data_IF_383831635891
#
_entry.id   IF_383831635891
#
_cell.length_a   1.000
_cell.length_b   1.000
_cell.length_c   1.000
_cell.angle_alpha   90.00
_cell.angle_beta   90.00
_cell.angle_gamma   90.00
#
_symmetry.space_group_name_H-M   'P 1'
#
loop_
_entity.id
_entity.type
_entity.pdbx_description
1 polymer ?
#
# COMPACT_ATOMS: atom_id res chain seq x y z
N UNK A 1 -10.60 14.07 31.59
CA UNK A 1 -10.71 13.77 29.83
C UNK A 1 -9.29 13.23 30.11
N UNK A 2 -8.27 11.77 30.42
CA UNK A 2 -7.85 11.56 31.52
C UNK A 2 -6.91 9.73 30.87
N UNK A 3 -5.76 10.15 30.48
CA UNK A 3 -4.80 9.02 30.03
C UNK A 3 -5.09 8.17 29.07
N UNK A 4 -6.45 7.27 29.20
CA UNK A 4 -7.31 6.73 28.04
C UNK A 4 -7.61 7.76 27.04
N UNK A 5 -7.55 8.55 26.50
CA UNK A 5 -7.76 8.95 25.02
C UNK A 5 -6.40 9.06 24.46
N UNK A 6 -4.72 8.56 24.91
CA UNK A 6 -3.71 8.80 24.86
C UNK A 6 -3.04 7.37 24.01
N UNK A 7 -4.13 6.58 24.99
CA UNK A 7 -3.80 4.83 24.82
C UNK A 7 -4.65 4.59 23.34
N UNK A 8 -5.70 5.33 23.32
CA UNK A 8 -6.89 5.03 22.10
C UNK A 8 -6.60 5.58 20.49
N UNK A 9 -5.46 6.38 21.07
CA UNK A 9 -5.24 7.19 19.87
C UNK A 9 -4.16 6.93 19.09
N UNK A 10 -3.29 5.88 19.07
CA UNK A 10 -2.17 5.31 18.42
C UNK A 10 -2.59 4.09 17.97
N UNK A 11 -3.55 3.28 18.15
CA UNK A 11 -4.07 2.29 17.51
C UNK A 11 -5.33 2.80 16.42
N UNK A 12 -5.86 3.95 16.37
CA UNK A 12 -6.17 4.48 15.25
C UNK A 12 -6.18 4.87 13.82
N UNK A 13 -4.17 5.83 13.98
CA UNK A 13 -3.40 5.64 13.36
C UNK A 13 -3.20 4.57 12.40
N UNK A 14 -2.98 3.85 13.14
CA UNK A 14 -2.62 2.24 12.81
C UNK A 14 -3.75 1.47 11.82
N UNK A 15 -5.32 1.88 12.60
CA UNK A 15 -5.93 1.13 11.25
C UNK A 15 -6.21 2.15 10.50
N UNK A 16 -5.75 3.05 10.54
CA UNK A 16 -6.27 4.19 8.96
C UNK A 16 -4.90 3.38 7.79
N UNK A 17 -4.13 3.44 8.01
CA UNK A 17 -2.46 3.12 7.74
C UNK A 17 -2.74 1.97 7.24
N UNK A 18 -3.36 0.69 7.76
CA UNK A 18 -3.39 -1.03 7.71
C UNK A 18 -4.97 -0.88 6.83
N UNK A 19 -5.93 0.08 7.14
CA UNK A 19 -6.98 0.25 5.58
C UNK A 19 -6.22 0.86 4.06
N UNK A 20 -5.32 1.24 3.87
CA UNK A 20 -5.12 1.48 3.19
C UNK A 20 -3.78 0.06 2.29
N UNK A 21 -3.04 -0.43 3.41
CA UNK A 21 -2.46 -1.21 2.54
C UNK A 21 -2.94 -2.54 1.85
N UNK A 22 -2.38 -2.92 0.69
CA UNK A 22 -2.81 -3.97 -0.24
C UNK A 22 -1.88 -4.93 -0.20
N UNK A 23 -2.00 -6.35 0.79
CA UNK A 23 -1.25 -7.24 0.63
C UNK A 23 -0.80 -8.11 -1.10
N UNK A 24 -2.24 -8.37 -1.44
CA UNK A 24 -2.00 -9.05 -3.35
C UNK A 24 -1.65 -7.71 -3.70
N UNK A 25 -1.39 -6.48 -3.81
CA UNK A 25 -0.71 -5.82 -4.95
C UNK A 25 0.77 -5.80 -4.56
N UNK A 26 1.06 -5.53 -2.57
CA UNK A 26 2.39 -5.68 -2.62
C UNK A 26 3.25 -7.18 -2.44
N UNK A 27 2.71 -8.38 -2.99
CA UNK A 27 2.54 -9.46 -3.59
C UNK A 27 3.26 -9.10 -5.25
N UNK A 28 2.47 -8.60 -5.68
CA UNK A 28 2.20 -8.22 -7.08
C UNK A 28 3.54 -7.59 -7.81
N UNK A 29 3.80 -6.74 -7.05
CA UNK A 29 5.26 -5.59 -6.62
C UNK A 29 6.22 -7.07 -6.57
N UNK A 30 6.66 -7.57 -5.78
CA UNK A 30 7.61 -8.57 -5.59
C UNK A 30 7.45 -9.32 -6.73
N UNK A 31 6.35 -10.03 -7.43
CA UNK A 31 6.75 -11.08 -8.54
C UNK A 31 7.04 -10.22 -9.67
N UNK A 32 6.67 -9.10 -10.11
CA UNK A 32 6.81 -8.15 -11.01
C UNK A 32 8.50 -7.46 -11.14
N UNK A 33 9.04 -6.78 -9.84
CA UNK A 33 10.32 -6.51 -10.03
C UNK A 33 11.50 -6.91 -9.15
N UNK A 34 11.06 -7.69 -7.99
CA UNK A 34 11.78 -8.27 -7.27
C UNK A 34 12.59 -9.75 -7.25
N UNK A 35 13.49 -10.07 -7.45
CA UNK A 35 14.35 -11.15 -7.92
C UNK A 35 13.83 -12.45 -6.81
N UNK A 36 13.73 -13.83 -7.79
CA UNK A 36 12.86 -14.93 -6.90
C UNK A 36 13.94 -15.18 -5.49
N UNK A 37 15.64 -14.85 -5.89
CA UNK A 37 15.77 -15.20 -3.91
C UNK A 37 15.31 -14.37 -3.02
N UNK A 38 14.33 -13.17 -2.86
CA UNK A 38 14.18 -12.39 -2.33
C UNK A 38 12.91 -12.46 -1.64
N UNK A 39 12.16 -12.87 -2.30
CA UNK A 39 10.75 -13.81 -2.29
C UNK A 39 10.17 -13.98 -0.91
N UNK A 40 11.22 -14.64 -0.26
CA UNK A 40 10.77 -14.94 1.41
C UNK A 40 10.86 -13.88 2.06
N UNK A 41 11.63 -13.34 2.23
CA UNK A 41 11.52 -11.78 2.78
C UNK A 41 10.03 -10.56 2.87
N UNK A 42 10.10 -10.81 1.66
CA UNK A 42 8.45 -10.17 1.16
C UNK A 42 7.24 -11.16 1.44
N UNK A 43 7.36 -12.21 1.66
CA UNK A 43 6.64 -13.04 2.26
C UNK A 43 6.19 -13.14 3.75
N UNK A 44 7.71 -13.01 4.25
CA UNK A 44 7.22 -12.60 6.01
C UNK A 44 6.92 -11.20 5.87
N UNK A 45 7.47 -10.31 5.46
CA UNK A 45 6.78 -8.93 5.64
C UNK A 45 5.42 -8.42 5.61
N UNK A 46 4.83 -9.18 4.58
CA UNK A 46 3.25 -9.80 4.38
C UNK A 46 2.67 -10.10 5.64
N UNK A 47 3.42 -11.40 5.82
CA UNK A 47 2.80 -12.17 7.00
C UNK A 47 3.21 -11.06 8.45
N UNK A 48 3.48 -10.51 8.64
CA UNK A 48 4.16 -9.86 9.33
C UNK A 48 2.70 -8.92 9.83
N UNK A 49 2.74 -8.06 8.60
CA UNK A 49 1.57 -7.10 8.57
C UNK A 49 0.33 -7.67 9.00
N UNK A 50 0.05 -8.45 8.05
CA UNK A 50 -1.49 -9.56 8.74
C UNK A 50 -1.59 -10.14 9.82
N UNK A 51 -0.63 -10.26 11.01
CA UNK A 51 -0.29 -10.56 12.44
C UNK A 51 -1.01 -8.62 12.88
N UNK A 52 -0.28 -8.08 12.63
CA UNK A 52 -0.13 -6.66 13.28
C UNK A 52 -2.14 -6.30 13.02
N UNK A 53 -1.81 -6.42 12.09
CA UNK A 53 -3.71 -6.07 12.19
C UNK A 53 -4.73 -6.69 12.88
N UNK A 54 -4.43 -8.00 13.35
CA UNK A 54 -5.16 -8.99 14.19
C UNK A 54 -4.90 -8.29 15.21
N UNK A 55 -4.28 -8.12 16.00
CA UNK A 55 -3.51 -7.39 17.21
C UNK A 55 -4.19 -6.55 17.48
N UNK A 56 -4.11 -5.50 16.01
CA UNK A 56 -4.74 -3.84 16.27
C UNK A 56 -6.11 -4.16 16.29
N UNK A 57 -6.92 -5.08 15.82
CA UNK A 57 -8.35 -4.71 15.96
C UNK A 57 -8.52 -5.90 17.19
N UNK A 58 -8.03 -6.85 17.49
CA UNK A 58 -8.37 -7.68 19.12
C UNK A 58 -8.10 -6.71 20.49
N UNK A 59 -7.12 -5.88 20.07
CA UNK A 59 -6.85 -4.61 21.24
C UNK A 59 -7.97 -3.40 20.86
N UNK A 60 -8.51 -3.22 19.86
CA UNK A 60 -9.88 -2.27 19.44
C UNK A 60 -11.01 -3.08 19.69
N UNK A 61 -11.36 -4.24 20.15
CA UNK A 61 -12.25 -4.89 20.08
C UNK A 61 -13.22 -5.02 19.27
N UNK A 62 -12.68 -4.68 17.63
CA UNK A 62 -13.20 -4.57 16.37
C UNK A 62 -12.81 -5.93 15.56
N UNK A 63 -14.32 -5.87 15.02
CA UNK A 63 -13.92 -7.28 13.51
C UNK A 63 -13.35 -6.63 12.47
N UNK A 64 -13.21 -5.10 11.93
CA UNK A 64 -12.59 -4.69 11.17
C UNK A 64 -12.52 -3.29 11.35
N UNK A 65 -11.25 -3.11 10.31
CA UNK A 65 -10.42 -1.77 10.89
C UNK A 65 -11.49 -0.70 10.35
N UNK A 66 -11.46 0.32 10.70
CA UNK A 66 -12.23 1.80 11.28
C UNK A 66 -13.44 1.44 11.33
N UNK A 67 -13.67 0.57 12.36
CA UNK A 67 -15.02 -0.04 12.28
C UNK A 67 -15.72 1.62 13.36
N UNK A 68 -15.16 2.07 14.12
CA UNK A 68 -15.53 3.63 14.66
C UNK A 68 -15.93 4.83 13.58
N UNK A 69 -15.44 4.51 12.36
CA UNK A 69 -15.48 5.77 11.50
C UNK A 69 -15.81 5.15 9.99
N UNK A 70 -16.97 4.70 9.66
CA UNK A 70 -17.33 3.74 8.63
C UNK A 70 -17.75 4.94 7.59
N UNK A 71 -17.83 6.28 7.11
CA UNK A 71 -17.41 7.33 6.58
C UNK A 71 -16.08 7.28 6.03
N UNK A 72 -14.77 7.46 7.09
CA UNK A 72 -13.26 7.56 6.43
C UNK A 72 -13.40 6.15 6.19
N UNK A 73 -13.73 4.72 6.25
CA UNK A 73 -13.67 3.57 6.03
C UNK A 73 -14.17 3.01 4.76
N UNK A 74 -15.57 3.76 4.12
CA UNK A 74 -16.10 4.08 2.87
C UNK A 74 -14.92 4.60 1.71
N UNK A 75 -14.84 5.83 2.45
CA UNK A 75 -13.95 6.94 1.35
C UNK A 75 -12.53 5.97 1.12
N UNK A 76 -11.99 5.19 2.04
CA UNK A 76 -10.55 4.66 1.84
C UNK A 76 -11.01 3.07 0.67
N UNK A 77 -11.79 2.59 0.81
CA UNK A 77 -11.96 1.60 -0.09
C UNK A 77 -12.63 1.92 -1.53
N UNK A 78 -13.62 3.50 -1.27
CA UNK A 78 -13.33 4.05 -2.89
C UNK A 78 -12.34 4.44 -3.36
N UNK A 79 -11.41 4.66 -2.56
CA UNK A 79 -10.03 5.23 -3.33
C UNK A 79 -9.56 4.29 -3.99
N UNK A 80 -9.28 2.70 -2.98
CA UNK A 80 -8.61 1.90 -2.85
C UNK A 80 -9.12 1.37 -4.42
N UNK A 81 -9.90 1.28 -5.23
CA UNK A 81 -11.10 0.99 -5.98
C UNK A 81 -10.26 1.50 -7.44
N UNK A 82 -10.03 2.82 -7.89
CA UNK A 82 -8.99 3.96 -8.21
C UNK A 82 -7.83 3.28 -8.52
N UNK A 83 -7.56 3.02 -7.20
CA UNK A 83 -5.63 3.07 -7.14
C UNK A 83 -5.03 1.93 -7.68
N UNK A 84 -5.82 1.26 -7.59
CA UNK A 84 -5.38 -0.38 -7.82
C UNK A 84 -4.92 -0.42 -9.26
N UNK A 85 -5.49 -0.38 -10.19
CA UNK A 85 -4.96 0.16 -12.13
C UNK A 85 -3.77 1.23 -11.82
N UNK A 86 -3.85 2.14 -11.25
CA UNK A 86 -2.62 2.61 -10.82
C UNK A 86 -1.09 1.95 -10.49
N UNK A 87 -1.78 1.16 -9.83
CA UNK A 87 -0.65 0.38 -9.27
C UNK A 87 -0.15 -0.71 -9.86
N UNK A 88 -1.29 -1.02 -10.39
CA UNK A 88 -0.53 -2.48 -11.64
C UNK A 88 0.01 -1.80 -12.72
N UNK A 89 -0.41 -0.73 -13.52
CA UNK A 89 0.05 -0.20 -14.44
C UNK A 89 1.51 -0.12 -13.82
N UNK A 90 1.90 0.83 -12.84
CA UNK A 90 2.91 1.59 -12.41
C UNK A 90 4.45 0.26 -12.35
N UNK A 91 3.65 -1.24 -11.63
CA UNK A 91 4.63 -2.36 -11.30
C UNK A 91 5.28 -2.56 -13.02
N UNK A 92 4.44 -2.34 -14.26
CA UNK A 92 4.56 -2.58 -15.46
C UNK A 92 5.82 -1.76 -16.26
N UNK A 93 5.52 -0.26 -15.54
CA UNK A 93 6.28 0.91 -16.25
C UNK A 93 7.62 1.00 -15.75
N UNK A 94 7.83 0.50 -14.54
CA UNK A 94 9.04 0.35 -13.38
C UNK A 94 9.88 -1.13 -14.32
N UNK A 95 8.98 -1.92 -14.30
CA UNK A 95 9.60 -3.11 -15.02
C UNK A 95 10.29 -2.54 -16.29
N UNK A 96 9.10 -2.27 -17.41
CA UNK A 96 10.11 -1.44 -18.39
C UNK A 96 11.32 -0.79 -18.29
N UNK A 97 11.55 0.30 -17.12
CA UNK A 97 11.85 1.05 -17.01
C UNK A 97 13.47 0.39 -16.89
N UNK A 98 13.50 -0.03 -15.53
CA UNK A 98 14.52 -0.82 -15.29
C UNK A 98 15.15 -1.67 -16.25
N UNK A 99 13.88 -2.66 -17.14
CA UNK A 99 14.79 -3.52 -17.98
C UNK A 99 15.53 -2.80 -19.33
N UNK A 100 15.39 -1.45 -19.70
CA UNK A 100 15.96 -0.56 -20.48
C UNK A 100 17.05 -0.17 -19.63
N UNK A 101 17.27 0.00 -18.55
CA UNK A 101 18.69 0.55 -17.95
C UNK A 101 19.69 -0.61 -17.57
N UNK A 102 18.99 -1.83 -17.56
CA UNK A 102 20.04 -2.87 -17.37
C UNK A 102 20.42 -3.83 -19.19
N UNK A 103 19.94 -3.07 -20.23
CA UNK A 103 19.78 -3.28 -21.86
C UNK A 103 21.12 -2.04 -21.94
N UNK A 104 21.33 -1.25 -21.26
CA UNK A 104 22.07 -0.06 -21.39
C UNK A 104 20.89 1.07 -22.41
N UNK A 105 20.09 0.92 -22.61
CA UNK A 105 19.03 1.95 -23.82
C UNK A 105 18.99 3.05 -23.06
N UNK A 106 18.85 4.34 -24.00
CA UNK A 106 18.58 6.04 -23.03
C UNK A 106 17.03 5.27 -23.27
N UNK A 107 16.68 6.41 -21.44
CA UNK A 107 14.98 6.24 -21.03
C UNK A 107 14.24 6.67 -22.38
N UNK A 108 12.55 6.05 -22.30
CA UNK A 108 11.95 6.52 -23.10
C UNK A 108 11.44 7.35 -22.30
N UNK A 109 10.83 8.78 -23.12
CA UNK A 109 10.42 9.41 -22.18
C UNK A 109 8.86 9.11 -21.95
N UNK A 110 8.05 8.16 -22.90
CA UNK A 110 6.97 7.82 -22.63
C UNK A 110 6.07 7.30 -21.23
N UNK A 111 7.99 6.15 -21.03
CA UNK A 111 7.52 5.61 -19.85
C UNK A 111 7.97 6.08 -18.48
N UNK A 112 8.81 6.98 -18.44
CA UNK A 112 8.94 8.17 -17.89
C UNK A 112 7.97 9.13 -17.72
N UNK A 113 6.84 9.62 -18.52
CA UNK A 113 5.61 10.65 -17.71
C UNK A 113 4.47 9.47 -17.51
N UNK A 114 4.31 8.35 -17.91
CA UNK A 114 3.35 7.70 -17.56
C UNK A 114 3.72 6.95 -15.88
N UNK A 115 5.27 7.13 -15.52
CA UNK A 115 5.30 6.82 -14.60
C UNK A 115 4.82 7.73 -13.46
N UNK A 116 5.43 9.21 -13.76
CA UNK A 116 5.00 10.40 -12.79
C UNK A 116 3.51 10.48 -12.79
N UNK A 117 3.04 10.08 -14.09
CA UNK A 117 1.18 9.88 -13.89
C UNK A 117 0.70 9.18 -12.84
N UNK A 118 1.52 7.75 -12.85
CA UNK A 118 1.09 6.83 -11.65
C UNK A 118 1.18 7.19 -10.52
N UNK A 119 2.76 7.61 -9.60
CA UNK A 119 3.28 8.28 -8.47
C UNK A 119 2.20 9.35 -8.27
N UNK A 120 2.01 9.91 -9.11
CA UNK A 120 1.10 11.43 -8.59
C UNK A 120 -0.34 10.81 -8.30
N UNK A 121 -0.95 9.89 -8.93
CA UNK A 121 -2.35 9.05 -9.49
C UNK A 121 -2.19 8.64 -8.07
N UNK A 122 -1.31 7.75 -7.48
CA UNK A 122 -1.00 6.83 -6.48
C UNK A 122 -1.26 7.37 -4.98
N UNK A 123 -0.29 8.63 -5.57
CA UNK A 123 0.00 9.97 -3.92
C UNK A 123 -1.32 10.27 -3.41
N UNK A 124 -1.94 11.07 -4.74
CA UNK A 124 -3.52 11.52 -4.63
C UNK A 124 -4.75 10.54 -3.97
N UNK A 125 -4.89 9.04 -4.03
CA UNK A 125 -5.36 8.48 -3.71
C UNK A 125 -5.51 7.98 -2.38
N UNK A 126 -3.84 7.85 -2.27
CA UNK A 126 -3.59 7.15 -0.67
C UNK A 126 -3.81 8.31 0.34
N UNK A 127 -3.65 9.68 -0.32
CA UNK A 127 -3.36 11.14 0.99
C UNK A 127 -2.28 10.23 2.01
N UNK A 128 -2.59 10.34 3.39
CA UNK A 128 -1.89 10.63 4.54
C UNK A 128 -1.49 9.29 4.71
N UNK A 129 -0.68 8.58 4.30
CA UNK A 129 0.11 7.56 5.05
C UNK A 129 0.88 7.37 6.08
N UNK A 130 1.58 8.45 6.89
CA UNK A 130 1.70 8.44 8.30
C UNK A 130 2.29 9.63 8.85
#
# INVERSE_FOLDING_TARGET
MSRLAVLLYPPRMLEMVYSKADLWLAEYYDQRLVKPELWALGSELRKLLAADINVVLAIANDSHLMADLPWIAESIQLRNIYTDPLNVLQAELLHRSRQAEEEGKDPDPRVEQALMVTIAGVAAGMRNTG
#
